data_IF_914679660481
#
_entry.id   IF_914679660481
#
_cell.length_a   1.000
_cell.length_b   1.000
_cell.length_c   1.000
_cell.angle_alpha   90.00
_cell.angle_beta   90.00
_cell.angle_gamma   90.00
#
_symmetry.space_group_name_H-M   'P 1'
#
loop_
_entity.id
_entity.type
_entity.pdbx_description
1 polymer ?
#
# COMPACT_ATOMS: atom_id res chain seq x y z
N UNK A 1 6.47 -15.73 -16.38
CA UNK A 1 5.24 -16.28 -15.87
C UNK A 1 3.80 -15.49 -16.76
N UNK A 2 2.97 -16.09 -17.37
CA UNK A 2 1.67 -15.72 -18.31
C UNK A 2 0.34 -15.38 -16.81
N UNK A 3 0.04 -14.66 -16.63
CA UNK A 3 -1.37 -14.02 -15.67
C UNK A 3 -1.94 -14.02 -16.90
N UNK A 4 -3.14 -14.90 -17.13
CA UNK A 4 -4.09 -14.80 -17.59
C UNK A 4 -5.53 -13.81 -16.77
N UNK A 5 -6.25 -13.24 -17.47
CA UNK A 5 -7.26 -12.38 -17.16
C UNK A 5 -8.31 -12.28 -15.96
N UNK A 6 -8.48 -14.09 -15.90
CA UNK A 6 -9.04 -14.57 -14.61
C UNK A 6 -8.60 -14.71 -12.97
N UNK A 7 -7.28 -14.51 -13.64
CA UNK A 7 -6.27 -14.74 -12.14
C UNK A 7 -6.42 -13.20 -11.28
N UNK A 8 -5.96 -12.36 -12.05
CA UNK A 8 -6.08 -10.85 -11.99
C UNK A 8 -7.40 -10.70 -10.90
N UNK A 9 -8.66 -10.76 -11.68
CA UNK A 9 -9.84 -10.77 -11.24
C UNK A 9 -9.76 -11.33 -9.81
N UNK A 10 -9.45 -12.70 -9.75
CA UNK A 10 -9.63 -13.45 -8.40
C UNK A 10 -8.87 -12.82 -7.67
N UNK A 11 -7.64 -12.56 -8.02
CA UNK A 11 -6.69 -11.97 -6.61
C UNK A 11 -7.09 -10.82 -6.46
N UNK A 12 -7.57 -9.98 -7.39
CA UNK A 12 -8.31 -8.21 -6.80
C UNK A 12 -9.53 -8.24 -6.27
N UNK A 13 -10.20 -9.73 -6.49
CA UNK A 13 -11.66 -9.78 -6.16
C UNK A 13 -10.98 -10.11 -4.40
N UNK A 14 -10.23 -11.14 -4.53
CA UNK A 14 -10.39 -11.54 -2.68
C UNK A 14 -9.16 -10.44 -1.98
N UNK A 15 -8.52 -9.51 -2.24
CA UNK A 15 -8.02 -8.54 -1.64
C UNK A 15 -9.11 -7.59 -1.22
N UNK A 16 -9.69 -7.60 -2.14
CA UNK A 16 -10.93 -6.18 -1.98
C UNK A 16 -12.10 -6.78 -0.91
N UNK A 17 -12.75 -7.87 -1.21
CA UNK A 17 -13.50 -8.41 0.00
C UNK A 17 -12.93 -8.77 1.39
N UNK A 18 -11.41 -8.80 1.56
CA UNK A 18 -10.66 -8.93 2.84
C UNK A 18 -10.68 -7.59 3.29
N UNK A 19 -10.44 -6.70 2.15
CA UNK A 19 -10.24 -5.03 3.35
C UNK A 19 -11.42 -4.73 3.11
N UNK A 20 -12.80 -4.73 2.51
CA UNK A 20 -13.79 -4.29 2.93
C UNK A 20 -14.73 -4.78 4.33
N UNK A 21 -14.21 -5.94 4.80
CA UNK A 21 -14.85 -6.81 6.17
C UNK A 21 -13.90 -6.10 7.23
N UNK A 22 -12.52 -4.85 6.80
CA UNK A 22 -12.24 -4.55 8.25
C UNK A 22 -12.89 -3.17 8.22
N UNK A 23 -13.12 -3.10 9.73
CA UNK A 23 -14.17 -1.66 10.35
C UNK A 23 -12.98 -1.05 10.18
N UNK A 24 -13.08 0.18 9.18
CA UNK A 24 -12.18 1.28 8.88
C UNK A 24 -13.12 2.63 8.96
N UNK A 25 -14.14 2.88 9.85
CA UNK A 25 -15.24 3.75 9.60
C UNK A 25 -14.65 4.37 10.35
N UNK A 26 -14.54 6.51 9.65
CA UNK A 26 -14.64 7.40 9.96
C UNK A 26 -15.33 7.90 11.32
N UNK A 27 -15.20 8.96 12.15
CA UNK A 27 -15.83 9.51 13.30
C UNK A 27 -16.04 11.47 12.61
N UNK A 28 -17.10 11.52 12.40
CA UNK A 28 -17.38 13.11 11.90
C UNK A 28 -17.11 13.76 12.63
N UNK A 29 -16.68 15.29 13.13
CA UNK A 29 -16.62 16.35 13.67
C UNK A 29 -15.06 15.96 14.76
N UNK A 30 -14.48 15.02 14.48
CA UNK A 30 -12.65 14.93 14.68
C UNK A 30 -11.94 15.55 14.43
N UNK A 31 -10.91 16.39 14.85
CA UNK A 31 -9.65 17.02 14.29
C UNK A 31 -8.71 16.15 14.26
N UNK A 32 -8.66 14.68 15.02
CA UNK A 32 -7.62 14.12 15.08
C UNK A 32 -7.44 13.18 13.91
N UNK A 33 -6.23 13.04 13.35
CA UNK A 33 -6.15 11.97 12.45
C UNK A 33 -5.19 10.78 12.81
N UNK A 34 -5.89 9.68 13.17
CA UNK A 34 -6.67 9.22 11.82
C UNK A 34 -7.64 9.64 13.10
N UNK A 35 -9.30 10.07 12.71
CA UNK A 35 -10.06 10.16 13.62
C UNK A 35 -10.81 8.93 14.31
N UNK A 36 -10.29 7.70 13.87
CA UNK A 36 -10.25 6.51 14.36
C UNK A 36 -9.38 5.50 14.83
N UNK A 37 -9.10 4.95 15.98
CA UNK A 37 -8.32 3.77 16.13
C UNK A 37 -8.76 2.65 15.30
N UNK A 38 -9.58 2.36 14.87
CA UNK A 38 -10.08 0.84 14.04
C UNK A 38 -9.27 1.57 12.23
N UNK A 39 -8.74 2.70 12.19
CA UNK A 39 -8.47 2.93 11.05
C UNK A 39 -7.04 2.07 10.80
N UNK A 40 -6.22 1.89 11.79
CA UNK A 40 -4.99 1.13 12.20
C UNK A 40 -5.34 -0.09 11.92
N UNK A 41 -6.18 -0.87 11.64
CA UNK A 41 -6.35 -2.15 11.74
C UNK A 41 -6.28 -2.75 9.89
N UNK A 42 -7.01 -1.64 8.95
CA UNK A 42 -6.17 -2.04 7.61
C UNK A 42 -5.01 -1.49 7.40
N UNK A 43 -3.87 -0.50 7.98
CA UNK A 43 -3.27 -0.06 7.52
C UNK A 43 -2.10 -1.01 8.23
N UNK A 44 -1.99 -1.84 9.59
CA UNK A 44 -1.19 -2.73 9.58
C UNK A 44 -1.05 -3.66 8.64
N UNK A 45 -2.56 -4.38 8.17
CA UNK A 45 -2.23 -5.34 7.05
C UNK A 45 -1.94 -4.61 5.52
N UNK A 46 -2.08 -3.78 5.15
CA UNK A 46 -1.68 -3.20 3.76
C UNK A 46 -0.11 -2.98 4.37
N UNK A 47 0.44 -2.88 5.50
CA UNK A 47 2.20 -2.44 5.39
C UNK A 47 2.38 -3.69 5.65
N UNK A 48 1.79 -4.81 6.13
CA UNK A 48 2.58 -6.47 5.99
C UNK A 48 2.67 -6.80 5.04
N UNK A 49 1.56 -7.06 3.93
CA UNK A 49 1.51 -6.87 2.76
C UNK A 49 2.43 -6.15 1.60
N UNK A 50 2.88 -5.26 1.24
CA UNK A 50 3.67 -4.54 0.61
C UNK A 50 5.29 -4.84 1.36
N UNK A 51 5.50 -4.99 2.38
CA UNK A 51 6.62 -5.88 2.94
C UNK A 51 6.47 -7.16 2.63
N UNK A 52 5.40 -8.01 2.14
CA UNK A 52 5.53 -9.45 1.93
C UNK A 52 5.99 -9.30 0.61
N UNK A 53 5.15 -8.40 -0.22
CA UNK A 53 5.25 -8.30 -1.81
C UNK A 53 6.67 -8.01 -2.67
N UNK A 54 7.85 -8.11 -1.11
CA UNK A 54 9.32 -7.45 -1.13
C UNK A 54 9.35 -6.22 -1.59
N UNK A 55 8.88 -5.36 -1.36
CA UNK A 55 9.04 -3.70 -1.76
C UNK A 55 9.69 -3.40 -0.62
N UNK A 56 11.09 -2.90 -0.63
CA UNK A 56 11.99 -2.87 1.15
C UNK A 56 11.82 -1.13 1.02
N UNK A 57 10.76 0.10 0.30
CA UNK A 57 11.11 1.23 1.21
C UNK A 57 9.74 1.21 1.63
N UNK A 58 8.90 0.74 2.26
CA UNK A 58 7.88 0.62 3.38
C UNK A 58 7.91 1.53 4.11
N UNK A 59 7.18 2.81 4.30
CA UNK A 59 7.27 3.75 5.30
C UNK A 59 5.86 3.42 6.16
N UNK A 60 5.43 3.32 7.57
CA UNK A 60 4.21 4.05 8.01
C UNK A 60 4.25 4.67 9.43
N UNK A 61 3.35 5.81 9.26
CA UNK A 61 3.40 6.30 9.81
C UNK A 61 2.41 6.23 10.61
N UNK A 62 2.47 5.58 12.33
CA UNK A 62 1.58 5.20 13.08
C UNK A 62 1.05 6.41 13.48
N UNK A 63 1.30 8.22 13.60
CA UNK A 63 0.56 8.82 14.05
C UNK A 63 -0.28 8.98 13.35
N UNK A 64 -0.21 9.34 12.09
CA UNK A 64 -1.51 9.75 10.93
C UNK A 64 -1.98 9.08 10.05
N UNK A 65 -1.10 7.78 10.58
CA UNK A 65 -2.43 6.41 10.40
C UNK A 65 -2.26 6.46 8.49
N UNK A 66 -0.66 6.65 7.88
CA UNK A 66 0.02 7.38 6.03
C UNK A 66 0.44 5.86 6.29
N UNK A 67 0.48 5.22 4.84
CA UNK A 67 1.64 4.13 4.53
C UNK A 67 2.15 4.53 3.28
N UNK A 68 3.66 4.81 3.33
CA UNK A 68 3.98 4.76 1.61
C UNK A 68 5.07 3.83 1.50
N UNK A 69 4.78 3.46 -0.31
CA UNK A 69 5.59 2.59 -0.72
C UNK A 69 6.15 3.17 -1.81
N UNK A 70 7.80 2.79 -1.66
CA UNK A 70 8.22 2.94 -2.82
C UNK A 70 8.59 2.02 -4.13
N UNK A 71 8.60 1.91 -5.13
CA UNK A 71 8.69 0.88 -6.16
C UNK A 71 9.82 1.69 -6.97
N UNK A 72 11.25 1.17 -7.09
CA UNK A 72 12.30 1.70 -8.15
C UNK A 72 11.86 1.56 -9.05
N UNK A 73 12.82 2.02 -10.09
CA UNK A 73 12.76 2.06 -11.50
C UNK A 73 13.24 0.92 -12.09
N UNK A 74 12.02 0.55 -13.07
CA UNK A 74 12.72 -0.78 -14.16
C UNK A 74 13.40 -0.60 -15.34
N UNK A 75 13.53 0.77 -15.64
CA UNK A 75 14.42 1.18 -16.41
C UNK A 75 15.64 1.66 -15.90
N UNK A 76 17.10 1.02 -16.66
CA UNK A 76 18.52 1.39 -16.38
C UNK A 76 18.29 2.90 -16.96
N UNK A 77 18.49 4.15 -15.99
CA UNK A 77 18.78 5.07 -16.47
C UNK A 77 20.36 5.46 -17.10
N UNK A 78 20.93 4.97 -18.28
CA UNK A 78 22.28 5.16 -18.71
C UNK A 78 22.33 6.82 -18.51
N UNK A 79 23.18 7.34 -17.43
CA UNK A 79 23.79 8.99 -17.64
C UNK A 79 24.70 8.65 -18.93
N UNK A 80 24.02 9.20 -19.87
CA UNK A 80 25.22 9.43 -21.21
C UNK A 80 25.94 10.78 -20.34
N UNK A 81 27.36 9.97 -20.64
CA UNK A 81 28.43 11.30 -19.75
C UNK A 81 27.94 12.17 -20.62
N UNK A 82 28.11 13.32 -19.88
CA UNK A 82 28.37 15.17 -20.35
C UNK A 82 29.40 14.52 -20.49
N UNK A 83 29.71 14.97 -22.27
CA UNK A 83 31.14 15.38 -22.42
C UNK A 83 31.68 16.84 -22.09
N UNK A 84 32.52 16.49 -21.34
CA UNK A 84 33.67 17.80 -20.43
C UNK A 84 34.40 18.03 -21.81
#
# INVERSE_FOLDING_TARGET
>A
MQFNGTDIIKDVTERFLRYAKINTQSEDGVERVPSTKCQHDLAELLYSELKGFGIKEVEYDKEHCYIYAKIPSNRSHKSDGGIS
#
